data_IF_462791355361
#
_entry.id   IF_462791355361
#
_cell.length_a   1.000
_cell.length_b   1.000
_cell.length_c   1.000
_cell.angle_alpha   90.00
_cell.angle_beta   90.00
_cell.angle_gamma   90.00
#
_symmetry.space_group_name_H-M   'P 1'
#
loop_
_entity.id
_entity.type
_entity.pdbx_description
1 polymer ?
#
# COMPACT_ATOMS: atom_id res chain seq x y z
N UNK A 1 -13.96 -16.67 17.75
CA UNK A 1 -12.53 -17.31 17.15
C UNK A 1 -11.52 -17.70 17.88
N UNK A 2 -10.81 -18.70 17.59
CA UNK A 2 -10.22 -19.76 18.96
C UNK A 2 -8.73 -19.45 18.23
N UNK A 3 -8.21 -18.85 19.38
CA UNK A 3 -6.65 -17.86 19.25
C UNK A 3 -5.32 -18.03 17.74
N UNK A 4 -5.75 -19.97 17.63
CA UNK A 4 -5.28 -20.61 16.23
C UNK A 4 -5.73 -19.75 15.38
N UNK A 5 -7.23 -19.87 14.97
CA UNK A 5 -8.11 -19.57 13.79
C UNK A 5 -6.81 -18.20 13.91
N UNK A 6 -7.04 -17.22 14.26
CA UNK A 6 -6.27 -15.36 14.69
C UNK A 6 -5.14 -15.70 14.00
N UNK A 7 -4.09 -16.02 14.94
CA UNK A 7 -2.94 -16.58 14.37
C UNK A 7 -2.09 -16.80 13.12
N UNK A 8 -3.41 -18.03 12.31
CA UNK A 8 -3.15 -18.62 11.09
C UNK A 8 -4.12 -17.76 10.63
N UNK A 9 -4.80 -16.60 10.84
CA UNK A 9 -4.85 -15.72 9.54
C UNK A 9 -4.40 -14.38 9.57
N UNK A 10 -3.70 -14.46 10.57
CA UNK A 10 -2.38 -13.64 10.68
C UNK A 10 -0.87 -13.76 9.26
N UNK A 11 -0.97 -15.25 10.13
CA UNK A 11 0.30 -16.07 8.83
C UNK A 11 0.08 -15.79 7.38
N UNK A 12 -1.01 -16.59 7.15
CA UNK A 12 -1.78 -16.04 5.63
C UNK A 12 -1.55 -14.33 5.15
N UNK A 13 -2.62 -13.52 6.06
CA UNK A 13 -2.43 -12.71 5.40
C UNK A 13 -1.03 -12.07 5.55
N UNK A 14 -0.04 -11.80 6.25
CA UNK A 14 1.63 -11.59 5.76
C UNK A 14 2.02 -12.10 4.75
N UNK A 15 1.97 -13.47 4.17
CA UNK A 15 2.39 -13.86 3.22
C UNK A 15 1.99 -13.37 2.10
N UNK A 16 0.52 -13.00 1.85
CA UNK A 16 -0.42 -12.54 0.56
C UNK A 16 0.11 -10.99 0.58
N UNK A 17 0.36 -10.50 1.72
CA UNK A 17 0.80 -8.76 1.59
C UNK A 17 2.31 -8.88 1.18
N UNK A 18 2.98 -9.77 1.08
CA UNK A 18 4.46 -9.86 1.31
C UNK A 18 4.74 -10.01 -0.83
N UNK A 19 3.59 -11.05 -1.06
CA UNK A 19 3.22 -11.42 -2.57
C UNK A 19 2.75 -9.76 -3.25
N UNK A 20 1.54 -9.38 -2.75
CA UNK A 20 1.48 -8.08 -3.38
C UNK A 20 2.57 -7.11 -3.18
N UNK A 21 3.62 -7.23 -2.42
CA UNK A 21 4.59 -5.83 -2.40
C UNK A 21 5.33 -6.27 -3.76
N UNK A 22 5.49 -7.42 -4.09
CA UNK A 22 6.68 -7.81 -4.66
C UNK A 22 6.03 -7.73 -6.05
N UNK A 23 4.98 -8.00 -6.73
CA UNK A 23 4.13 -7.54 -7.68
C UNK A 23 4.26 -5.98 -7.56
N UNK A 24 3.56 -4.96 -7.37
CA UNK A 24 3.96 -3.70 -7.01
C UNK A 24 5.20 -3.12 -7.23
N UNK A 25 6.20 -3.77 -6.39
CA UNK A 25 7.68 -3.05 -6.62
C UNK A 25 8.15 -3.33 -8.44
N UNK A 26 7.77 -4.31 -9.20
CA UNK A 26 7.78 -4.88 -10.40
C UNK A 26 6.75 -3.94 -11.06
N UNK A 27 5.84 -3.52 -10.30
CA UNK A 27 4.70 -2.41 -11.37
C UNK A 27 5.34 -1.12 -11.73
N UNK A 28 6.06 -0.68 -10.62
CA UNK A 28 7.18 0.48 -10.16
C UNK A 28 8.07 0.87 -11.04
N UNK A 29 9.14 -0.47 -10.94
CA UNK A 29 10.42 -0.57 -11.77
C UNK A 29 9.90 -0.45 -13.23
N UNK A 30 8.66 -1.23 -13.68
CA UNK A 30 8.58 -1.02 -15.19
C UNK A 30 7.74 0.46 -15.63
N UNK A 31 7.14 0.68 -14.55
CA UNK A 31 6.68 2.51 -15.17
C UNK A 31 7.39 3.34 -14.52
N UNK A 32 8.35 3.07 -13.90
CA UNK A 32 9.99 3.95 -13.82
C UNK A 32 10.50 3.76 -14.93
N UNK A 33 11.02 2.68 -15.72
CA UNK A 33 11.48 2.93 -17.38
C UNK A 33 10.79 3.08 -18.11
N UNK A 34 9.47 3.06 -18.12
CA UNK A 34 8.09 3.78 -19.23
C UNK A 34 8.53 5.79 -19.06
N UNK A 35 8.99 6.19 -17.62
CA UNK A 35 8.73 7.04 -17.48
C UNK A 35 10.30 7.34 -17.82
N UNK A 36 11.48 6.76 -17.82
CA UNK A 36 12.52 7.43 -18.35
C UNK A 36 12.98 6.99 -20.00
N UNK A 37 12.30 6.01 -20.67
CA UNK A 37 12.36 6.21 -21.91
C UNK A 37 11.54 7.14 -22.49
N UNK A 38 10.09 8.00 -21.81
CA UNK A 38 9.36 8.84 -22.08
C UNK A 38 10.21 10.48 -22.21
N UNK A 39 11.31 10.23 -22.11
CA UNK A 39 12.14 11.51 -20.97
C UNK A 39 13.13 11.51 -22.00
N UNK A 40 13.27 10.69 -22.77
CA UNK A 40 14.89 10.69 -23.88
C UNK A 40 13.88 10.93 -25.35
N UNK A 41 12.79 11.01 -25.18
CA UNK A 41 11.72 11.65 -26.57
C UNK A 41 11.97 13.16 -26.98
N UNK A 42 12.39 13.82 -27.45
CA UNK A 42 12.33 15.13 -28.25
C UNK A 42 11.21 15.91 -28.01
N UNK A 43 11.26 16.84 -27.15
CA UNK A 43 9.59 18.08 -27.07
C UNK A 43 9.51 18.12 -29.02
N UNK A 44 7.67 17.66 -29.06
CA UNK A 44 6.80 17.75 -29.96
C UNK A 44 7.18 16.49 -30.79
N UNK A 45 8.34 15.87 -30.46
CA UNK A 45 8.22 14.28 -31.73
C UNK A 45 7.04 13.66 -31.21
N UNK A 46 6.38 13.59 -30.31
CA UNK A 46 5.50 12.91 -29.99
C UNK A 46 4.37 13.48 -29.27
N UNK A 47 2.78 13.37 -29.87
CA UNK A 47 2.07 14.62 -29.73
C UNK A 47 1.29 13.99 -28.50
N UNK A 48 1.61 13.03 -27.86
CA UNK A 48 0.97 12.77 -26.61
C UNK A 48 2.42 12.56 -24.95
N UNK A 49 3.14 13.08 -25.35
CA UNK A 49 4.26 13.02 -24.33
C UNK A 49 4.26 13.27 -22.77
N UNK A 50 3.37 14.53 -23.23
CA UNK A 50 2.93 15.19 -21.40
C UNK A 50 1.50 13.85 -20.93
N UNK A 51 0.90 13.87 -21.51
CA UNK A 51 -0.20 12.50 -21.45
C UNK A 51 0.20 11.30 -20.49
N UNK A 52 1.21 10.71 -21.54
CA UNK A 52 1.81 9.57 -21.04
C UNK A 52 2.74 9.93 -19.86
N UNK A 53 3.65 11.01 -19.57
CA UNK A 53 3.96 11.72 -18.52
C UNK A 53 3.46 11.48 -17.42
N UNK A 54 2.08 12.26 -17.30
CA UNK A 54 0.82 12.24 -16.52
C UNK A 54 0.81 10.76 -15.99
N UNK A 55 0.50 9.83 -16.97
CA UNK A 55 -0.20 8.74 -16.66
C UNK A 55 0.67 7.80 -15.88
N UNK A 56 1.73 7.92 -16.30
CA UNK A 56 2.95 7.09 -15.79
C UNK A 56 3.17 7.54 -14.07
N UNK A 57 3.10 8.95 -13.74
CA UNK A 57 2.92 9.20 -12.79
C UNK A 57 1.78 8.74 -11.76
N UNK A 58 0.61 8.94 -11.96
CA UNK A 58 -0.51 8.49 -11.75
C UNK A 58 -0.89 6.59 -11.93
N UNK A 59 0.21 6.45 -12.50
CA UNK A 59 0.72 4.49 -12.25
C UNK A 59 1.47 4.63 -10.65
N UNK A 60 3.06 5.59 -10.78
CA UNK A 60 3.58 5.37 -9.82
C UNK A 60 2.99 5.84 -8.12
N UNK A 61 2.18 6.97 -8.49
CA UNK A 61 1.02 7.45 -7.21
C UNK A 61 0.45 5.80 -6.72
N UNK A 62 0.04 5.82 -7.42
CA UNK A 62 -1.33 4.25 -7.08
C UNK A 62 -0.53 3.31 -6.67
N UNK A 63 0.67 2.87 -7.19
CA UNK A 63 1.71 1.86 -7.02
C UNK A 63 2.24 2.03 -5.42
N UNK A 64 2.54 3.70 -5.19
CA UNK A 64 2.87 3.86 -4.01
C UNK A 64 1.92 3.59 -2.65
N UNK A 65 0.40 4.21 -3.05
CA UNK A 65 -0.61 3.83 -1.82
C UNK A 65 -0.74 2.29 -2.10
N UNK A 66 -0.77 1.36 -3.20
CA UNK A 66 -0.51 -0.07 -2.67
C UNK A 66 0.16 -0.05 -1.85
N UNK A 67 1.50 0.04 -1.51
CA UNK A 67 2.89 -0.47 -0.95
C UNK A 67 2.54 -0.70 0.54
N UNK A 68 2.02 0.57 1.07
CA UNK A 68 1.52 1.59 2.03
C UNK A 68 0.46 0.99 2.59
N UNK A 69 -0.64 0.45 1.90
CA UNK A 69 -1.97 -0.32 2.05
C UNK A 69 -1.26 -1.50 2.74
N UNK A 70 -0.29 -2.23 1.91
CA UNK A 70 0.10 -3.65 2.28
C UNK A 70 0.86 -3.79 3.18
N UNK A 71 2.03 -2.80 3.77
CA UNK A 71 2.91 -2.22 4.70
C UNK A 71 2.09 -2.38 5.73
N UNK A 72 0.83 -1.86 5.86
CA UNK A 72 0.17 -1.68 7.25
C UNK A 72 -0.80 -3.12 7.77
N UNK A 73 -1.26 -3.58 6.51
CA UNK A 73 -2.12 -4.42 6.62
C UNK A 73 -0.82 -6.07 6.62
N UNK A 74 0.57 -5.83 6.76
CA UNK A 74 0.96 -6.87 6.94
C UNK A 74 1.62 -6.69 8.56
N UNK A 75 2.12 -4.92 8.79
CA UNK A 75 2.31 -4.68 10.32
C UNK A 75 0.94 -5.05 11.20
N UNK A 76 -0.10 -5.11 10.78
CA UNK A 76 -1.22 -5.85 11.58
C UNK A 76 -1.55 -6.88 11.93
N UNK A 77 -1.09 -7.75 10.69
CA UNK A 77 -1.10 -9.00 10.69
C UNK A 77 -0.56 -9.98 11.91
N UNK A 78 0.53 -9.33 11.32
CA UNK A 78 2.28 -9.93 12.36
C UNK A 78 1.51 -8.89 13.90
N UNK A 79 1.04 -7.81 14.26
CA UNK A 79 0.18 -7.88 15.26
C UNK A 79 -0.50 -9.39 16.34
N UNK A 80 -1.19 -10.02 15.56
CA UNK A 80 -1.46 -11.47 16.25
C UNK A 80 -0.76 -12.36 16.20
N UNK A 81 0.79 -11.91 16.08
CA UNK A 81 1.95 -13.04 17.08
C UNK A 81 2.01 -13.22 18.58
N UNK A 82 1.92 -12.06 18.63
CA UNK A 82 2.68 -11.59 20.13
C UNK A 82 1.18 -11.49 21.25
N UNK A 83 1.39 -12.28 22.30
CA UNK A 83 0.44 -12.15 23.36
C UNK A 83 0.73 -10.89 24.60
N UNK A 84 2.25 -10.39 24.29
CA UNK A 84 2.41 -9.37 25.45
C UNK A 84 3.38 -8.77 24.61
N UNK A 85 3.50 -7.56 23.93
CA UNK A 85 4.49 -7.04 23.47
C UNK A 85 4.34 -5.00 24.20
N UNK A 86 5.79 -4.18 24.26
CA UNK A 86 5.28 -3.12 24.32
C UNK A 86 4.76 -2.34 23.57
N UNK A 87 4.29 -1.62 23.39
CA UNK A 87 3.40 -0.58 22.13
C UNK A 87 3.16 0.79 22.63
N UNK A 88 3.66 1.66 21.66
CA UNK A 88 3.53 2.96 21.41
C UNK A 88 1.97 3.38 21.10
N UNK A 89 1.09 3.50 22.05
CA UNK A 89 -0.47 3.86 21.58
C UNK A 89 -0.23 4.78 20.91
N UNK A 90 0.11 5.84 20.85
CA UNK A 90 0.10 7.06 19.49
C UNK A 90 0.22 6.20 18.13
N UNK A 91 1.22 5.52 18.48
CA UNK A 91 1.21 4.31 16.58
C UNK A 91 -0.04 3.23 16.82
N UNK A 92 -0.08 2.63 17.67
CA UNK A 92 -1.30 1.76 17.47
C UNK A 92 -2.84 2.37 17.54
N UNK A 93 -3.13 3.40 17.85
CA UNK A 93 -3.92 4.39 17.39
C UNK A 93 -4.11 5.00 15.99
N UNK A 94 -2.83 5.33 15.54
CA UNK A 94 -3.08 5.87 14.09
C UNK A 94 -2.66 4.82 13.38
N UNK A 95 -2.91 3.43 13.30
CA UNK A 95 -2.67 2.46 12.55
C UNK A 95 -4.09 1.59 12.58
N UNK A 96 -4.75 1.70 13.58
CA UNK A 96 -6.06 1.32 13.34
C UNK A 96 -6.88 1.83 13.24
N UNK A 97 -6.86 3.66 13.26
CA UNK A 97 -7.56 4.54 12.57
C UNK A 97 -7.15 4.42 11.00
N UNK A 98 -5.88 4.32 10.26
CA UNK A 98 -5.60 3.88 8.56
C UNK A 98 -6.11 2.62 8.39
N UNK A 99 -6.12 1.64 9.42
CA UNK A 99 -7.21 0.67 8.58
C UNK A 99 -8.26 0.96 8.59
N UNK A 100 -9.62 1.74 9.38
CA UNK A 100 -11.01 2.24 9.81
C UNK A 100 -11.36 2.98 8.71
N UNK A 101 -10.23 3.70 8.22
CA UNK A 101 -10.82 4.86 7.27
C UNK A 101 -11.41 4.70 6.12
N UNK A 102 -11.16 2.79 5.75
CA UNK A 102 -11.67 2.85 4.46
C UNK A 102 -13.30 2.37 4.81
N UNK A 103 -13.49 1.54 6.02
CA UNK A 103 -14.65 1.81 6.95
C UNK A 103 -15.77 3.02 6.97
N UNK A 104 -15.18 3.70 7.63
CA UNK A 104 -15.52 5.29 8.20
C UNK A 104 -16.39 6.01 6.91
N UNK A 105 -15.59 5.88 5.82
CA UNK A 105 -15.56 6.60 4.49
C UNK A 105 -16.93 6.15 3.90
N UNK A 106 -17.15 4.81 3.82
CA UNK A 106 -18.02 4.33 3.50
C UNK A 106 -19.37 4.42 4.31
N UNK A 107 -19.18 4.68 5.49
CA UNK A 107 -20.50 5.26 6.75
C UNK A 107 -20.40 7.16 6.38
N UNK A 108 -19.79 7.76 5.51
CA UNK A 108 -19.67 9.06 6.09
C UNK A 108 -19.27 9.31 6.85
N UNK A 109 -18.45 9.29 7.45
CA UNK A 109 -17.67 9.60 8.95
C UNK A 109 -16.37 9.46 8.85
N UNK A 110 -15.68 10.67 9.39
CA UNK A 110 -14.08 10.70 9.82
C UNK A 110 -13.82 10.62 11.15
N UNK A 111 -12.59 9.68 10.64
CA UNK A 111 -11.97 9.32 12.33
C UNK A 111 -10.29 10.30 12.12
N UNK A 112 -10.68 10.93 13.23
CA UNK A 112 -9.70 11.72 13.64
C UNK A 112 -8.57 10.87 14.52
N UNK A 113 -7.60 11.05 14.68
CA UNK A 113 -6.32 10.03 15.26
C UNK A 113 -4.97 10.55 15.15
#
# INVERSE_FOLDING_TARGET
MKREEVAFFGKISAAMTHDIRNVLAIIRESSGLMGDLLSLIEDGSFKYHQKFHSLVGTIQDQVNRGVEMATRFNQFAHSMDEDLSDVDMNELIRRVVYLMQRFARLRKVELAG
#
